data_IF_427904131792
#
_entry.id   IF_427904131792
#
_cell.length_a   1.000
_cell.length_b   1.000
_cell.length_c   1.000
_cell.angle_alpha   90.00
_cell.angle_beta   90.00
_cell.angle_gamma   90.00
#
_symmetry.space_group_name_H-M   'P 1'
#
loop_
_entity.id
_entity.type
_entity.pdbx_description
1 polymer ?
#
# COMPACT_ATOMS: atom_id res chain seq x y z
N UNK A 1 20.66 -18.20 19.59
CA UNK A 1 19.01 -17.13 19.18
C UNK A 1 18.47 -17.55 18.15
N UNK A 2 17.31 -18.21 18.87
CA UNK A 2 16.44 -18.88 18.14
C UNK A 2 15.05 -18.55 17.27
N UNK A 3 14.64 -18.82 16.64
CA UNK A 3 13.33 -18.45 15.97
C UNK A 3 12.74 -19.32 16.25
N UNK A 4 11.38 -18.45 17.10
CA UNK A 4 10.40 -18.57 17.79
C UNK A 4 9.27 -18.71 17.04
N UNK A 5 9.10 -18.00 15.79
CA UNK A 5 7.90 -17.90 14.99
C UNK A 5 8.21 -16.91 14.09
N UNK A 6 7.38 -16.73 13.06
CA UNK A 6 7.67 -15.72 11.54
C UNK A 6 6.18 -14.93 11.43
N UNK A 7 6.18 -13.75 11.32
CA UNK A 7 4.88 -12.58 11.34
C UNK A 7 5.02 -11.61 10.37
N UNK A 8 4.27 -12.11 9.16
CA UNK A 8 3.89 -10.98 8.02
C UNK A 8 3.66 -9.51 8.66
N UNK A 9 3.84 -8.67 7.46
CA UNK A 9 4.33 -7.04 7.95
C UNK A 9 3.12 -6.66 6.80
N UNK A 10 2.70 -5.48 6.85
CA UNK A 10 2.03 -4.75 6.53
C UNK A 10 2.88 -4.39 4.65
N UNK A 11 4.01 -4.43 4.58
CA UNK A 11 4.94 -4.70 3.35
C UNK A 11 5.19 -5.83 3.01
N UNK A 12 4.33 -6.41 1.80
CA UNK A 12 5.24 -7.55 1.49
C UNK A 12 6.34 -7.90 1.03
N UNK A 13 6.92 -7.01 0.99
CA UNK A 13 8.76 -7.34 1.21
C UNK A 13 9.47 -7.25 2.71
N UNK A 14 8.93 -7.34 3.91
CA UNK A 14 9.48 -7.26 4.47
C UNK A 14 8.52 -8.87 5.81
N UNK A 15 9.33 -9.11 6.61
CA UNK A 15 8.74 -10.22 7.32
C UNK A 15 9.25 -10.30 8.79
N UNK A 16 8.83 -9.80 9.40
CA UNK A 16 9.00 -10.49 11.34
C UNK A 16 9.14 -11.39 11.69
N UNK A 17 10.86 -11.47 12.17
CA UNK A 17 11.12 -12.80 12.95
C UNK A 17 10.95 -12.90 14.04
N UNK A 18 10.20 -13.60 15.25
CA UNK A 18 10.50 -13.55 16.59
C UNK A 18 11.39 -14.64 17.11
N UNK A 19 12.00 -13.73 18.27
CA UNK A 19 13.16 -14.44 18.55
C UNK A 19 12.99 -15.03 19.97
N UNK A 20 13.66 -15.83 20.41
CA UNK A 20 13.98 -16.47 21.94
C UNK A 20 14.46 -15.59 23.14
N UNK A 21 15.25 -14.85 22.23
CA UNK A 21 16.15 -13.88 22.94
C UNK A 21 15.69 -12.63 22.38
N UNK A 22 15.76 -11.56 23.23
CA UNK A 22 15.60 -9.90 23.41
C UNK A 22 17.05 -8.80 23.48
N UNK A 23 17.15 -8.12 22.33
CA UNK A 23 18.24 -6.59 22.69
C UNK A 23 18.25 -6.54 23.74
N UNK A 24 19.08 -5.57 24.45
CA UNK A 24 18.99 -5.03 26.15
C UNK A 24 17.98 -3.52 25.36
N UNK A 25 17.23 -2.80 26.57
CA UNK A 25 16.10 -2.09 26.08
C UNK A 25 17.11 -0.78 25.52
N UNK A 26 16.19 -0.25 24.83
CA UNK A 26 16.70 0.40 23.62
C UNK A 26 17.49 0.59 22.72
N UNK A 27 18.06 -0.54 22.43
CA UNK A 27 19.26 -1.01 21.52
C UNK A 27 18.54 -1.58 20.21
N UNK A 28 18.87 -0.84 19.19
CA UNK A 28 18.65 -1.57 18.02
C UNK A 28 19.51 -1.64 16.89
N UNK A 29 19.44 -2.44 15.51
CA UNK A 29 20.63 -2.26 15.25
C UNK A 29 19.62 -2.75 13.08
N UNK A 30 20.36 -2.14 12.78
CA UNK A 30 20.27 -1.82 11.61
C UNK A 30 21.61 -2.24 10.47
N UNK A 31 21.20 -3.13 9.33
CA UNK A 31 22.39 -2.78 8.69
C UNK A 31 21.35 -3.91 7.23
N UNK A 32 22.33 -2.75 6.00
CA UNK A 32 22.27 -3.38 5.26
C UNK A 32 23.03 -4.19 4.12
N UNK A 33 23.10 -4.68 3.25
CA UNK A 33 24.23 -5.15 2.46
C UNK A 33 25.60 -4.76 2.44
N UNK A 34 25.11 -3.30 2.29
CA UNK A 34 26.70 -2.20 1.79
C UNK A 34 27.22 -2.24 3.29
N UNK A 35 26.39 -2.55 4.02
CA UNK A 35 26.89 -2.58 6.15
C UNK A 35 27.70 -3.93 6.42
N UNK A 36 27.27 -5.13 5.70
CA UNK A 36 27.40 -6.36 6.20
C UNK A 36 28.45 -6.80 6.72
N UNK A 37 30.27 -6.35 6.31
CA UNK A 37 30.95 -6.74 6.93
C UNK A 37 31.04 -6.06 8.77
N UNK A 38 29.97 -5.15 9.01
CA UNK A 38 30.30 -4.52 9.97
C UNK A 38 29.02 -5.27 11.42
N UNK A 39 28.39 -5.82 10.61
CA UNK A 39 26.98 -6.59 11.33
C UNK A 39 27.48 -7.69 12.29
N UNK A 40 26.87 -8.03 13.23
CA UNK A 40 26.90 -9.40 14.20
C UNK A 40 26.94 -10.54 13.21
N UNK A 41 27.43 -11.58 12.92
CA UNK A 41 27.59 -12.75 12.24
C UNK A 41 26.24 -13.34 12.17
N UNK A 42 25.04 -13.48 12.77
CA UNK A 42 24.44 -13.74 12.31
C UNK A 42 23.36 -13.21 11.57
N UNK A 43 23.31 -11.85 11.54
CA UNK A 43 23.06 -10.70 10.79
C UNK A 43 23.16 -10.91 9.35
N UNK A 44 25.31 -10.65 9.42
CA UNK A 44 26.50 -11.44 8.31
C UNK A 44 25.20 -12.19 7.26
N UNK A 45 25.32 -13.76 7.97
CA UNK A 45 24.56 -14.78 7.43
C UNK A 45 23.11 -14.52 6.65
N UNK A 46 22.42 -13.43 7.51
CA UNK A 46 21.01 -13.06 7.11
C UNK A 46 20.77 -12.17 5.82
N UNK A 47 21.99 -11.36 5.47
CA UNK A 47 22.68 -10.61 4.42
C UNK A 47 22.59 -11.38 3.46
N UNK A 48 23.63 -12.19 4.18
CA UNK A 48 24.44 -13.18 2.38
C UNK A 48 22.82 -14.06 1.62
N UNK A 49 21.50 -13.79 2.62
CA UNK A 49 20.69 -14.75 1.74
C UNK A 49 20.54 -14.25 0.34
N UNK A 50 20.60 -14.73 -0.55
CA UNK A 50 20.03 -13.93 -2.01
C UNK A 50 18.90 -13.41 -1.76
N UNK A 51 18.53 -12.17 -2.21
CA UNK A 51 17.74 -11.44 -2.49
C UNK A 51 17.09 -10.55 -0.95
N UNK A 52 17.63 -10.88 0.08
CA UNK A 52 17.80 -9.93 1.37
C UNK A 52 18.49 -8.94 1.20
N UNK A 53 17.94 -7.69 1.26
CA UNK A 53 18.40 -6.44 1.28
C UNK A 53 18.85 -5.42 2.46
N UNK A 54 18.10 -5.59 3.25
CA UNK A 54 18.16 -5.09 4.91
C UNK A 54 17.72 -5.96 6.29
N UNK A 55 18.38 -5.99 7.10
CA UNK A 55 18.19 -6.76 8.44
C UNK A 55 17.87 -5.64 9.58
N UNK A 56 16.71 -5.29 10.12
CA UNK A 56 16.70 -4.47 11.36
C UNK A 56 15.81 -5.06 12.53
N UNK A 57 16.56 -5.36 13.38
CA UNK A 57 16.36 -5.44 14.82
C UNK A 57 16.71 -4.77 15.80
N UNK A 58 15.26 -4.63 16.77
CA UNK A 58 14.84 -4.34 18.04
C UNK A 58 14.07 -5.69 18.89
N UNK A 59 14.13 -5.68 20.60
CA UNK A 59 13.64 -6.29 21.44
C UNK A 59 13.94 -7.47 20.47
N UNK A 60 13.10 -8.70 20.67
CA UNK A 60 12.75 -10.16 20.59
C UNK A 60 12.75 -10.21 18.69
N UNK A 61 12.56 -9.46 17.91
CA UNK A 61 12.70 -9.89 16.96
C UNK A 61 13.32 -8.90 15.61
N UNK A 62 13.63 -9.72 14.48
CA UNK A 62 14.04 -9.17 13.18
C UNK A 62 13.34 -8.87 12.31
N UNK A 63 12.67 -7.59 11.40
CA UNK A 63 12.62 -7.41 10.68
C UNK A 63 13.67 -7.24 9.21
N UNK A 64 13.22 -8.20 8.63
CA UNK A 64 14.04 -8.79 7.56
C UNK A 64 13.46 -8.40 6.20
N UNK A 65 14.31 -7.21 5.42
CA UNK A 65 13.51 -7.02 4.25
C UNK A 65 14.29 -7.84 2.85
N UNK A 66 13.42 -7.75 1.89
CA UNK A 66 13.56 -8.78 0.71
C UNK A 66 13.66 -7.13 -0.42
N UNK A 67 14.42 -7.82 -1.50
CA UNK A 67 14.27 -7.16 -2.63
C UNK A 67 12.96 -7.28 -3.31
N UNK A 68 12.29 -6.89 -4.30
CA UNK A 68 11.22 -7.30 -4.92
C UNK A 68 10.89 -8.32 -5.44
N UNK A 69 12.42 -8.67 -6.22
CA UNK A 69 12.49 -10.11 -7.19
C UNK A 69 13.21 -11.37 -6.01
N UNK A 70 13.15 -11.18 -4.49
CA UNK A 70 13.64 -11.68 -3.91
C UNK A 70 12.38 -13.14 -3.49
N UNK A 71 13.08 -14.14 -3.78
CA UNK A 71 12.09 -15.76 -3.22
C UNK A 71 12.20 -15.60 -2.05
N UNK A 72 10.71 -15.39 -1.09
CA UNK A 72 10.21 -15.22 0.16
C UNK A 72 10.26 -16.64 0.86
N UNK A 73 10.02 -17.78 -0.14
CA UNK A 73 10.15 -19.14 -0.05
C UNK A 73 11.80 -19.80 0.38
N UNK A 74 12.81 -19.29 -1.07
CA UNK A 74 14.31 -19.93 -0.35
C UNK A 74 14.64 -18.57 0.55
N UNK A 75 14.26 -17.73 1.08
CA UNK A 75 14.99 -16.47 2.66
C UNK A 75 14.39 -17.27 3.73
N UNK A 76 13.21 -17.24 3.95
CA UNK A 76 12.67 -18.04 4.83
C UNK A 76 13.17 -19.37 5.33
N UNK A 77 13.38 -20.18 4.37
CA UNK A 77 14.24 -21.72 4.39
C UNK A 77 15.30 -21.15 4.96
N UNK A 78 16.76 -20.54 4.36
CA UNK A 78 17.90 -20.39 4.96
C UNK A 78 17.89 -19.43 6.35
N UNK A 79 16.90 -18.63 6.50
CA UNK A 79 17.19 -17.72 7.57
C UNK A 79 16.56 -18.66 8.78
N UNK A 80 15.39 -19.49 8.66
CA UNK A 80 15.40 -20.75 9.66
C UNK A 80 16.41 -21.19 9.73
N UNK A 81 17.07 -22.46 8.86
CA UNK A 81 18.51 -22.96 9.58
C UNK A 81 19.63 -22.62 10.06
N UNK A 82 19.39 -20.78 9.47
CA UNK A 82 20.60 -20.23 10.40
C UNK A 82 20.24 -19.53 11.68
N UNK A 83 18.96 -19.49 12.19
CA UNK A 83 18.45 -19.02 13.14
C UNK A 83 17.95 -20.30 14.47
N UNK A 84 17.99 -21.47 13.37
CA UNK A 84 17.76 -22.78 13.95
C UNK A 84 16.28 -22.70 14.96
N UNK A 85 15.42 -23.40 14.59
CA UNK A 85 13.71 -23.55 15.22
C UNK A 85 13.95 -24.12 16.45
N UNK A 86 13.61 -23.23 17.42
CA UNK A 86 13.18 -23.59 18.63
C UNK A 86 11.71 -24.65 18.92
N UNK A 87 11.42 -25.81 18.51
CA UNK A 87 10.23 -26.53 18.72
C UNK A 87 8.98 -25.69 17.00
N UNK A 88 8.85 -27.00 16.83
CA UNK A 88 7.36 -26.82 16.18
C UNK A 88 7.92 -26.55 14.62
N UNK A 89 8.32 -28.04 13.90
CA UNK A 89 7.35 -28.27 12.73
C UNK A 89 6.57 -27.97 12.09
N UNK A 90 6.06 -27.00 11.61
CA UNK A 90 4.74 -26.48 10.22
C UNK A 90 5.88 -26.85 9.24
N UNK A 91 5.35 -27.86 8.30
CA UNK A 91 6.16 -28.38 7.20
C UNK A 91 5.31 -27.16 6.07
N UNK A 92 6.33 -26.92 5.16
CA UNK A 92 5.88 -26.09 4.23
C UNK A 92 5.67 -27.21 2.95
N UNK A 93 3.91 -26.82 2.56
CA UNK A 93 3.56 -27.61 1.29
C UNK A 93 4.46 -26.97 -0.32
N UNK A 94 4.32 -28.17 -1.48
CA UNK A 94 5.02 -27.43 -2.50
C UNK A 94 6.70 -27.15 -3.07
N UNK A 95 6.80 -28.16 -3.48
CA UNK A 95 8.26 -27.56 -4.27
C UNK A 95 7.85 -27.08 -6.22
N UNK A 96 7.51 -25.98 -6.27
CA UNK A 96 7.42 -25.50 -7.48
C UNK A 96 7.25 -23.79 -7.11
N UNK A 97 8.13 -23.48 -8.29
CA UNK A 97 8.11 -21.92 -8.89
C UNK A 97 8.74 -20.89 -8.43
N UNK A 98 10.36 -19.96 -8.47
CA UNK A 98 10.22 -19.02 -8.17
C UNK A 98 9.26 -17.51 -7.87
N UNK A 99 9.21 -17.00 -6.77
CA UNK A 99 8.04 -16.29 -6.37
C UNK A 99 8.32 -14.96 -7.53
N UNK A 100 7.44 -14.29 -8.71
CA UNK A 100 7.57 -13.03 -8.63
C UNK A 100 6.92 -12.09 -7.78
N UNK A 101 7.99 -10.91 -7.22
CA UNK A 101 7.17 -10.21 -6.25
C UNK A 101 5.76 -9.62 -6.56
N UNK A 102 5.15 -8.78 -5.64
CA UNK A 102 3.80 -8.39 -5.63
C UNK A 102 3.86 -7.32 -6.51
N UNK A 103 4.52 -7.14 -7.56
CA UNK A 103 4.03 -6.23 -9.04
C UNK A 103 3.79 -4.91 -8.36
N UNK A 104 4.72 -4.50 -7.10
CA UNK A 104 4.75 -3.02 -6.44
C UNK A 104 5.43 -2.15 -7.42
N UNK A 105 4.86 -1.09 -7.24
CA UNK A 105 5.71 -0.02 -8.55
C UNK A 105 5.11 1.48 -7.70
N UNK A 106 6.61 1.75 -7.38
CA UNK A 106 6.45 3.19 -6.73
C UNK A 106 6.52 4.16 -7.62
N UNK A 107 5.48 5.40 -7.26
CA UNK A 107 5.60 5.99 -8.40
C UNK A 107 5.98 7.55 -7.85
N UNK A 108 6.73 8.10 -8.87
CA UNK A 108 7.33 9.66 -8.36
C UNK A 108 6.74 10.98 -9.48
N UNK A 109 5.70 11.51 -9.45
CA UNK A 109 5.43 13.20 -9.79
C UNK A 109 7.22 13.51 -9.70
N UNK A 110 7.26 14.07 -10.78
CA UNK A 110 8.26 15.07 -10.94
C UNK A 110 7.43 16.37 -11.16
N UNK A 111 8.06 17.65 -10.58
CA UNK A 111 7.29 18.98 -10.78
C UNK A 111 8.28 20.11 -10.59
N UNK A 112 8.04 21.40 -11.54
CA UNK A 112 8.92 22.29 -11.52
C UNK A 112 7.92 23.45 -10.94
N UNK A 113 8.04 24.07 -9.68
CA UNK A 113 7.12 25.74 -9.47
C UNK A 113 5.72 24.80 -9.15
N UNK A 114 5.18 23.46 -8.74
CA UNK A 114 4.52 22.94 -8.72
C UNK A 114 3.42 22.35 -10.01
N UNK A 115 4.22 22.66 -11.35
CA UNK A 115 3.56 22.43 -12.03
C UNK A 115 4.20 20.98 -12.84
N UNK A 116 3.52 19.73 -12.82
CA UNK A 116 3.61 18.40 -13.35
C UNK A 116 4.49 18.62 -14.29
N UNK A 117 5.38 17.73 -14.15
CA UNK A 117 6.33 17.12 -15.96
C UNK A 117 6.29 15.91 -16.19
N UNK A 118 6.86 14.85 -15.63
CA UNK A 118 6.94 13.45 -15.78
C UNK A 118 6.77 12.67 -14.59
N UNK A 119 5.76 11.78 -15.11
CA UNK A 119 5.74 10.77 -14.25
C UNK A 119 7.08 9.59 -14.04
N UNK A 120 7.67 9.29 -13.08
CA UNK A 120 8.59 7.67 -13.12
C UNK A 120 8.09 6.68 -11.97
N UNK A 121 8.38 5.76 -12.53
CA UNK A 121 7.70 4.36 -11.97
C UNK A 121 8.78 3.16 -11.43
N UNK A 122 8.94 2.45 -10.57
CA UNK A 122 10.00 1.74 -10.22
C UNK A 122 9.50 0.44 -9.54
N UNK A 123 10.01 -0.17 -10.10
CA UNK A 123 9.42 -1.81 -10.04
C UNK A 123 10.56 -3.13 -10.17
N UNK A 124 11.32 -3.43 -8.99
CA UNK A 124 12.21 -4.40 -8.74
C UNK A 124 13.30 -3.92 -9.62
N UNK A 125 13.94 -3.35 -9.67
CA UNK A 125 15.25 -2.44 -10.32
C UNK A 125 14.86 -2.21 -11.52
N UNK A 126 14.02 -2.11 -12.48
CA UNK A 126 13.47 -1.76 -13.58
C UNK A 126 12.76 0.01 -13.14
N UNK A 127 13.09 0.74 -14.09
CA UNK A 127 12.50 2.20 -14.28
C UNK A 127 11.58 2.07 -15.94
N UNK A 128 10.81 2.83 -15.39
CA UNK A 128 9.97 3.68 -16.89
C UNK A 128 9.69 4.92 -16.55
N UNK A 129 9.63 5.71 -17.34
CA UNK A 129 9.02 7.44 -17.38
C UNK A 129 7.97 7.58 -18.75
N UNK A 130 7.25 8.46 -18.12
CA UNK A 130 6.38 9.08 -18.63
C UNK A 130 6.07 10.64 -18.92
N UNK A 131 6.36 11.50 -19.90
CA UNK A 131 5.97 13.11 -20.05
C UNK A 131 4.90 13.02 -19.76
N UNK A 132 4.34 14.14 -19.57
CA UNK A 132 2.89 14.23 -19.33
C UNK A 132 2.49 14.87 -20.46
N UNK A 133 1.27 15.43 -21.21
CA UNK A 133 0.69 15.94 -22.36
C UNK A 133 1.09 17.40 -22.51
N UNK A 134 1.72 17.40 -23.89
CA UNK A 134 2.23 18.91 -23.99
C UNK A 134 1.48 19.99 -23.39
N UNK A 135 0.86 20.33 -23.01
CA UNK A 135 0.26 21.61 -22.38
C UNK A 135 1.00 21.65 -20.73
N UNK A 136 1.24 20.90 -20.11
CA UNK A 136 2.18 20.73 -18.79
C UNK A 136 3.88 21.50 -19.36
N UNK A 137 3.94 20.53 -19.89
CA UNK A 137 5.31 20.83 -21.02
C UNK A 137 5.72 22.60 -21.38
N UNK A 138 4.58 22.74 -21.95
CA UNK A 138 4.36 24.22 -22.27
C UNK A 138 4.03 25.39 -21.26
N UNK A 139 3.17 25.19 -20.51
CA UNK A 139 3.29 25.59 -19.12
C UNK A 139 4.77 26.19 -18.14
N UNK A 140 5.60 24.85 -18.18
CA UNK A 140 6.59 24.80 -17.69
C UNK A 140 7.59 25.72 -18.29
N UNK A 141 7.44 25.70 -19.78
CA UNK A 141 8.22 26.54 -20.91
C UNK A 141 7.85 27.95 -20.23
N UNK A 142 6.69 28.57 -20.42
CA UNK A 142 6.30 29.46 -19.92
C UNK A 142 6.67 30.24 -18.49
N UNK A 143 6.65 29.32 -17.77
CA UNK A 143 7.03 29.77 -16.38
C UNK A 143 8.87 30.50 -16.30
N UNK A 144 9.34 29.37 -17.22
CA UNK A 144 10.60 29.55 -17.00
C UNK A 144 11.47 31.14 -18.06
N UNK A 145 10.51 31.99 -18.45
CA UNK A 145 10.93 33.09 -19.29
C UNK A 145 11.44 33.81 -19.03
N UNK A 146 11.23 34.10 -17.08
CA UNK A 146 11.41 35.02 -16.02
C UNK A 146 12.67 34.48 -15.17
N UNK A 147 13.04 33.17 -15.31
CA UNK A 147 14.31 32.56 -14.76
C UNK A 147 15.21 31.46 -15.41
N UNK A 148 16.75 31.54 -15.33
CA UNK A 148 17.52 30.92 -16.27
C UNK A 148 17.80 29.53 -15.09
N UNK A 149 17.49 29.37 -14.60
CA UNK A 149 17.85 28.23 -13.81
C UNK A 149 16.65 26.81 -13.65
N UNK A 150 16.32 26.32 -14.92
CA UNK A 150 15.14 25.28 -15.00
C UNK A 150 15.71 24.03 -14.26
N UNK A 151 17.29 23.78 -13.86
CA UNK A 151 17.40 22.23 -13.14
C UNK A 151 17.31 22.65 -11.90
N UNK A 152 17.61 23.72 -10.76
CA UNK A 152 17.74 23.51 -9.70
C UNK A 152 16.31 23.62 -9.07
N UNK A 153 15.39 23.62 -9.93
CA UNK A 153 14.06 24.19 -8.87
C UNK A 153 12.92 22.76 -8.98
N UNK A 154 13.92 21.32 -9.62
CA UNK A 154 12.56 20.30 -9.75
C UNK A 154 12.80 19.32 -8.51
N UNK A 155 11.48 19.08 -8.15
CA UNK A 155 10.94 18.59 -7.36
C UNK A 155 10.40 17.10 -7.26
N UNK A 156 11.00 16.12 -6.84
CA UNK A 156 10.13 14.59 -6.70
C UNK A 156 9.51 14.39 -5.70
N UNK A 157 8.21 14.33 -6.03
CA UNK A 157 7.47 13.74 -4.98
C UNK A 157 6.65 12.61 -4.92
N UNK A 158 6.95 11.73 -3.58
CA UNK A 158 6.53 10.41 -3.69
C UNK A 158 4.84 10.44 -3.79
N UNK A 159 4.20 9.74 -4.97
CA UNK A 159 2.67 9.24 -4.92
C UNK A 159 2.19 7.86 -4.19
N UNK A 160 1.40 7.62 -4.01
CA UNK A 160 1.01 6.03 -3.22
C UNK A 160 1.56 5.03 -4.41
N UNK A 161 1.56 4.10 -3.81
CA UNK A 161 2.36 2.76 -4.31
C UNK A 161 1.32 2.46 -4.95
N UNK A 162 1.49 1.82 -5.92
CA UNK A 162 0.47 1.01 -7.12
C UNK A 162 1.24 -0.22 -7.38
N UNK A 163 0.38 -1.43 -8.00
CA UNK A 163 0.65 -2.41 -7.94
C UNK A 163 -0.09 -3.20 -9.22
N UNK A 164 0.81 -3.52 -9.96
CA UNK A 164 1.15 -4.49 -11.37
C UNK A 164 1.38 -4.22 -12.68
N UNK A 165 1.70 -4.50 -13.54
CA UNK A 165 2.47 -3.98 -14.88
C UNK A 165 2.97 -2.61 -14.56
N UNK A 166 4.10 -2.54 -14.69
CA UNK A 166 5.14 -1.22 -14.69
C UNK A 166 4.86 -0.11 -15.50
N UNK A 167 4.20 -0.04 -16.88
CA UNK A 167 3.45 0.41 -17.84
C UNK A 167 2.13 0.72 -17.74
N UNK A 168 1.39 0.02 -17.34
CA UNK A 168 -0.11 0.19 -17.11
C UNK A 168 -0.25 1.04 -15.83
N UNK A 169 0.57 0.78 -15.17
CA UNK A 169 0.35 1.73 -13.80
C UNK A 169 0.56 3.52 -14.26
N UNK A 170 1.98 3.11 -14.85
CA UNK A 170 2.57 4.50 -15.84
C UNK A 170 2.02 5.20 -16.36
N UNK A 171 0.72 4.33 -17.22
CA UNK A 171 0.06 5.12 -18.20
C UNK A 171 -1.37 5.65 -17.87
N UNK A 172 -1.51 4.56 -16.44
CA UNK A 172 -3.08 4.96 -15.28
C UNK A 172 -2.26 6.38 -14.71
N UNK A 173 -1.27 6.67 -14.18
CA UNK A 173 -1.18 7.36 -13.81
C UNK A 173 -0.75 8.83 -13.85
N UNK A 174 -0.04 9.09 -15.58
CA UNK A 174 -0.62 10.05 -16.29
C UNK A 174 -1.54 10.03 -16.44
N UNK A 175 -2.75 9.76 -17.17
CA UNK A 175 -3.82 9.93 -16.94
C UNK A 175 -4.12 10.52 -16.07
N UNK A 176 -4.22 10.08 -14.82
CA UNK A 176 -4.88 10.13 -13.22
C UNK A 176 -4.54 12.05 -13.27
N UNK A 177 -3.29 12.20 -13.47
CA UNK A 177 -2.38 13.49 -13.38
C UNK A 177 -2.92 14.40 -13.92
N UNK A 178 -2.98 14.11 -15.92
CA UNK A 178 -3.80 14.71 -16.36
C UNK A 178 -5.43 15.48 -15.65
N UNK A 179 -5.79 14.59 -15.35
CA UNK A 179 -7.34 14.73 -14.82
C UNK A 179 -7.23 15.36 -14.25
N UNK A 180 -6.62 15.93 -13.23
CA UNK A 180 -6.43 16.25 -11.66
C UNK A 180 -6.48 17.54 -12.52
N UNK A 181 -5.45 17.94 -13.27
CA UNK A 181 -5.28 19.60 -13.74
C UNK A 181 -6.10 20.11 -15.20
N UNK A 182 -7.27 20.74 -14.72
CA UNK A 182 -7.69 21.53 -15.54
C UNK A 182 -7.42 22.50 -16.10
N UNK A 183 -7.52 23.10 -17.51
CA UNK A 183 -7.36 24.32 -17.91
C UNK A 183 -6.79 25.31 -17.23
N UNK A 184 -7.50 25.35 -16.25
CA UNK A 184 -7.62 26.65 -15.33
C UNK A 184 -6.28 26.79 -14.12
N UNK A 185 -6.34 26.01 -13.82
CA UNK A 185 -5.54 25.45 -12.66
C UNK A 185 -4.23 25.31 -13.42
N UNK A 186 -3.74 24.68 -14.28
CA UNK A 186 -2.95 25.03 -14.99
C UNK A 186 -2.28 26.22 -15.18
N UNK A 187 -3.65 27.15 -15.77
CA UNK A 187 -3.03 28.33 -16.32
C UNK A 187 -2.68 29.27 -15.01
N UNK A 188 -3.43 29.01 -14.03
CA UNK A 188 -2.79 29.86 -12.27
C UNK A 188 -2.14 29.37 -11.84
N UNK A 189 -0.89 27.76 -12.18
CA UNK A 189 -0.01 27.26 -11.30
C UNK A 189 1.11 28.37 -12.34
N UNK A 190 0.78 28.28 -13.81
CA UNK A 190 2.13 28.62 -14.83
C UNK A 190 1.94 30.52 -14.84
N UNK A 191 1.06 31.05 -13.92
CA UNK A 191 1.03 32.48 -13.97
C UNK A 191 1.96 32.44 -12.39
N UNK A 192 1.63 31.86 -11.53
CA UNK A 192 2.53 31.89 -9.85
C UNK A 192 4.11 31.45 -10.36
N UNK A 193 4.17 30.69 -11.25
CA UNK A 193 5.38 29.81 -10.94
C UNK A 193 6.29 31.14 -12.14
N UNK A 194 5.56 31.43 -13.36
CA UNK A 194 6.36 32.96 -13.77
C UNK A 194 6.32 33.81 -12.67
N UNK A 195 5.86 34.30 -11.19
CA UNK A 195 6.00 35.59 -11.05
C UNK A 195 6.99 34.87 -9.89
N UNK A 196 7.31 33.47 -9.30
CA UNK A 196 8.58 33.43 -8.30
C UNK A 196 7.77 33.04 -7.34
N UNK A 197 6.93 33.53 -7.14
CA UNK A 197 5.75 32.94 -5.29
C UNK A 197 6.42 32.04 -4.42
N UNK A 198 5.73 31.85 -3.20
CA UNK A 198 6.65 31.07 -2.25
C UNK A 198 6.03 29.90 -2.15
N UNK A 199 6.68 29.09 -2.18
CA UNK A 199 6.17 27.27 -1.35
C UNK A 199 4.53 27.35 -1.26
N UNK A 200 4.23 28.02 0.00
CA UNK A 200 2.63 28.06 0.40
C UNK A 200 2.04 28.58 -0.51
N UNK A 201 2.09 29.65 -1.46
CA UNK A 201 1.38 30.26 -2.49
C UNK A 201 1.42 28.76 -3.88
N UNK A 202 2.04 27.65 -3.92
CA UNK A 202 1.93 27.02 -4.52
C UNK A 202 1.40 25.65 -4.18
N UNK A 203 1.23 25.78 -3.05
CA UNK A 203 0.69 24.62 -1.56
C UNK A 203 -1.21 24.87 -2.03
N UNK A 204 -1.33 26.02 -2.40
CA UNK A 204 -2.67 26.53 -2.52
C UNK A 204 -3.63 26.57 -3.94
N UNK A 205 -2.56 27.08 -4.76
CA UNK A 205 -2.68 26.27 -6.29
C UNK A 205 -3.24 25.20 -6.71
N UNK A 206 -1.97 24.36 -5.59
CA UNK A 206 -2.36 22.55 -5.84
C UNK A 206 -3.93 22.07 -5.35
N UNK A 207 -4.61 23.06 -4.50
CA UNK A 207 -5.90 22.53 -4.25
C UNK A 207 -7.19 22.45 -5.90
N UNK A 208 -7.95 21.60 -5.49
CA UNK A 208 -8.77 21.69 -6.52
C UNK A 208 -9.84 22.88 -6.20
N UNK A 209 -10.64 23.39 -7.15
CA UNK A 209 -11.67 24.69 -6.62
C UNK A 209 -12.10 23.88 -5.65
N UNK A 210 -12.94 24.45 -4.72
CA UNK A 210 -13.71 24.37 -3.85
C UNK A 210 -15.30 23.96 -4.59
N UNK A 211 -15.36 23.04 -5.20
CA UNK A 211 -16.95 22.60 -5.19
C UNK A 211 -17.66 22.20 -4.51
N UNK A 212 -19.24 22.74 -4.28
CA UNK A 212 -20.26 22.43 -3.85
C UNK A 212 -20.87 20.66 -4.00
N UNK A 213 -21.56 20.09 -2.95
CA UNK A 213 -21.83 18.68 -3.33
C UNK A 213 -22.64 18.46 -4.60
N UNK A 214 -23.76 19.60 -4.48
CA UNK A 214 -24.61 19.78 -5.74
C UNK A 214 -23.84 19.90 -7.60
N UNK A 215 -22.42 20.90 -7.47
CA UNK A 215 -21.99 20.94 -8.50
C UNK A 215 -20.69 19.75 -8.63
N UNK A 216 -20.41 19.05 -8.03
CA UNK A 216 -19.86 17.69 -8.14
C UNK A 216 -20.93 17.07 -8.18
N UNK A 217 -22.17 16.44 -7.71
CA UNK A 217 -23.02 15.64 -8.61
C UNK A 217 -23.61 15.89 -9.73
N UNK A 218 -23.17 17.29 -10.54
CA UNK A 218 -23.28 17.42 -11.67
C UNK A 218 -22.08 17.14 -12.28
N UNK A 219 -21.39 17.49 -12.11
CA UNK A 219 -20.04 17.05 -12.42
C UNK A 219 -19.73 15.64 -13.08
N UNK A 220 -20.43 14.90 -11.76
CA UNK A 220 -20.21 13.34 -11.80
C UNK A 220 -20.73 12.74 -13.25
N UNK A 221 -21.62 13.59 -13.86
CA UNK A 221 -22.42 13.15 -15.24
C UNK A 221 -22.25 13.61 -16.32
N UNK A 222 -20.67 14.11 -15.82
CA UNK A 222 -20.31 14.63 -17.41
C UNK A 222 -19.36 13.81 -18.51
N UNK A 223 -19.86 13.51 -19.68
CA UNK A 223 -19.19 12.76 -20.42
C UNK A 223 -17.86 12.57 -20.74
N UNK A 224 -17.32 13.88 -20.32
CA UNK A 224 -15.79 13.59 -19.93
C UNK A 224 -15.37 12.82 -18.92
N UNK A 225 -14.64 12.02 -18.54
CA UNK A 225 -14.27 11.24 -17.49
C UNK A 225 -13.00 12.31 -16.42
N UNK A 226 -12.36 13.19 -17.19
CA UNK A 226 -10.81 13.86 -16.50
C UNK A 226 -11.89 14.76 -15.87
N UNK A 227 -13.32 15.16 -16.22
CA UNK A 227 -14.17 16.25 -14.86
C UNK A 227 -14.39 16.16 -13.75
N UNK A 228 -15.35 14.16 -14.13
CA UNK A 228 -15.43 13.26 -13.50
C UNK A 228 -14.27 13.08 -12.16
N UNK A 229 -13.55 12.89 -12.72
CA UNK A 229 -12.17 12.47 -11.90
C UNK A 229 -11.76 13.67 -10.88
N UNK A 230 -11.37 15.34 -11.71
CA UNK A 230 -11.38 16.42 -11.29
C UNK A 230 -12.73 17.06 -10.37
N UNK A 231 -13.77 16.53 -10.48
CA UNK A 231 -15.09 16.64 -9.29
C UNK A 231 -14.88 15.83 -8.39
N UNK A 232 -14.27 14.80 -8.40
CA UNK A 232 -14.10 13.37 -7.39
C UNK A 232 -12.96 14.21 -6.69
N UNK A 233 -11.67 14.77 -7.04
CA UNK A 233 -10.71 15.11 -6.34
C UNK A 233 -11.58 16.75 -5.22
N UNK A 234 -12.04 17.07 -5.54
CA UNK A 234 -12.20 18.28 -4.61
C UNK A 234 -13.60 17.48 -3.38
N UNK A 235 -13.80 16.29 -3.20
CA UNK A 235 -14.65 15.75 -2.48
C UNK A 235 -14.07 15.75 -0.82
N UNK A 236 -14.70 16.11 0.13
CA UNK A 236 -14.16 16.08 1.21
C UNK A 236 -14.45 14.63 1.56
N UNK A 237 -13.97 13.47 1.91
CA UNK A 237 -14.32 12.42 2.55
C UNK A 237 -15.44 12.33 3.93
N UNK A 238 -16.37 12.32 3.99
CA UNK A 238 -17.27 12.73 5.30
C UNK A 238 -18.47 11.88 4.77
N UNK A 239 -19.37 10.79 5.79
CA UNK A 239 -20.42 10.24 5.36
C UNK A 239 -21.64 11.18 4.89
N UNK A 240 -21.74 12.83 4.58
CA UNK A 240 -22.64 13.09 4.08
C UNK A 240 -22.31 13.03 2.38
N UNK A 241 -20.83 12.64 2.08
CA UNK A 241 -20.52 12.70 0.56
C UNK A 241 -20.89 11.50 -0.07
N UNK A 242 -21.24 9.99 1.01
CA UNK A 242 -21.35 8.98 0.67
C UNK A 242 -22.24 8.73 -0.57
N UNK A 243 -23.31 9.66 -1.01
CA UNK A 243 -24.01 9.41 -2.47
C UNK A 243 -22.92 9.93 -3.42
N UNK A 244 -22.33 10.32 -3.05
CA UNK A 244 -21.49 10.86 -4.35
C UNK A 244 -20.68 9.87 -4.66
N UNK A 245 -19.97 9.58 -3.28
CA UNK A 245 -18.67 8.42 -3.69
C UNK A 245 -19.76 6.96 -4.37
N UNK A 246 -20.52 6.96 -3.70
CA UNK A 246 -21.60 5.45 -3.78
C UNK A 246 -21.67 5.89 -5.92
N UNK A 247 -22.28 6.72 -6.25
CA UNK A 247 -22.71 7.29 -7.70
C UNK A 247 -21.02 7.12 -8.98
N UNK A 248 -20.17 7.51 -7.60
CA UNK A 248 -18.49 7.38 -8.44
C UNK A 248 -18.27 6.24 -8.48
N UNK A 249 -18.29 5.05 -7.78
CA UNK A 249 -18.25 3.39 -7.58
C UNK A 249 -19.11 2.92 -8.88
N UNK A 250 -19.88 3.55 -9.57
CA UNK A 250 -20.65 3.10 -10.58
C UNK A 250 -19.86 3.88 -11.84
N UNK A 251 -18.80 4.82 -11.99
CA UNK A 251 -18.26 4.73 -13.38
C UNK A 251 -17.81 3.72 -14.05
N UNK A 252 -17.70 4.25 -15.60
CA UNK A 252 -17.00 3.69 -16.66
C UNK A 252 -15.64 3.57 -16.37
N UNK A 253 -15.03 4.38 -16.14
CA UNK A 253 -13.73 4.69 -15.64
C UNK A 253 -13.14 4.03 -14.27
N UNK A 254 -12.21 3.41 -14.60
CA UNK A 254 -11.84 2.54 -13.31
C UNK A 254 -10.80 3.62 -12.37
N UNK A 255 -10.44 4.40 -12.73
CA UNK A 255 -9.54 5.85 -11.76
C UNK A 255 -10.67 6.57 -11.10
N UNK A 256 -11.85 6.92 -11.60
CA UNK A 256 -12.61 7.18 -11.21
C UNK A 256 -13.31 6.44 -9.90
N UNK A 257 -13.74 5.10 -10.31
CA UNK A 257 -14.03 3.80 -9.40
C UNK A 257 -13.11 3.77 -8.17
N UNK A 258 -11.39 3.64 -8.89
CA UNK A 258 -10.52 3.40 -7.31
C UNK A 258 -10.63 4.62 -6.91
N UNK A 259 -10.78 5.80 -7.16
CA UNK A 259 -10.32 6.98 -6.04
C UNK A 259 -11.55 7.44 -5.40
N UNK A 260 -13.06 6.99 -5.79
CA UNK A 260 -13.98 6.70 -4.97
C UNK A 260 -14.13 5.41 -3.60
N UNK A 261 -13.44 4.53 -4.21
CA UNK A 261 -12.94 3.43 -3.06
C UNK A 261 -11.72 3.64 -2.00
N UNK A 262 -10.67 4.48 -2.32
CA UNK A 262 -10.11 5.34 -0.87
C UNK A 262 -10.17 6.11 -0.65
N UNK A 263 -11.75 7.29 -1.21
CA UNK A 263 -12.13 8.19 -0.47
C UNK A 263 -13.42 7.31 0.64
N UNK A 264 -13.82 6.26 0.15
CA UNK A 264 -14.42 5.79 1.15
C UNK A 264 -13.96 5.21 2.49
N UNK A 265 -12.32 4.12 1.95
CA UNK A 265 -11.72 3.94 2.91
C UNK A 265 -10.86 5.10 4.03
N UNK A 266 -11.16 6.78 3.45
CA UNK A 266 -10.89 8.14 4.22
C UNK A 266 -12.13 8.32 5.14
N UNK A 267 -12.98 8.02 4.73
CA UNK A 267 -14.61 8.02 5.74
C UNK A 267 -14.14 7.36 7.07
N UNK A 268 -13.62 6.38 7.31
CA UNK A 268 -13.22 5.10 8.42
C UNK A 268 -14.01 5.38 9.11
N UNK A 269 -16.17 4.80 8.61
CA UNK A 269 -16.53 4.61 9.73
C UNK A 269 -17.85 3.34 9.12
N UNK A 270 -17.79 2.61 9.75
CA UNK A 270 -19.03 1.37 9.41
C UNK A 270 -20.24 2.12 8.26
N UNK A 271 -20.61 2.81 8.33
CA UNK A 271 -21.31 3.07 7.02
C UNK A 271 -21.31 2.97 5.77
N UNK A 272 -19.63 2.63 5.59
CA UNK A 272 -19.09 2.66 4.46
C UNK A 272 -19.00 1.31 3.60
N UNK A 273 -18.96 0.18 4.55
CA UNK A 273 -18.87 -1.20 4.21
C UNK A 273 -19.75 -1.97 2.81
N UNK A 274 -21.08 -1.62 3.23
CA UNK A 274 -21.62 -2.07 2.11
C UNK A 274 -21.12 -1.51 0.44
N UNK A 275 -20.51 -0.04 0.55
CA UNK A 275 -20.15 0.29 -0.91
C UNK A 275 -18.42 -0.53 -0.35
N UNK A 276 -17.52 -0.44 0.28
CA UNK A 276 -16.78 -1.14 0.17
C UNK A 276 -16.85 -2.91 -0.67
N UNK A 277 -17.62 -3.56 -0.16
CA UNK A 277 -18.09 -4.67 -0.51
C UNK A 277 -18.65 -4.85 -1.47
N UNK A 278 -19.47 -3.63 -2.34
CA UNK A 278 -19.73 -3.55 -4.01
C UNK A 278 -18.15 -3.29 -4.62
N UNK A 279 -17.07 -2.19 -4.29
CA UNK A 279 -16.08 -2.34 -4.63
C UNK A 279 -15.04 -3.30 -4.32
N UNK A 280 -15.45 -4.75 -3.50
CA UNK A 280 -14.80 -6.09 -3.65
C UNK A 280 -15.04 -6.80 -4.89
N UNK A 281 -16.20 -6.30 -5.26
CA UNK A 281 -16.85 -7.27 -6.82
C UNK A 281 -16.72 -6.38 -8.08
N UNK A 282 -15.90 -5.29 -8.29
CA UNK A 282 -15.47 -4.77 -9.47
C UNK A 282 -14.59 -5.31 -10.48
N UNK A 283 -15.02 -5.16 -11.31
CA UNK A 283 -14.67 -5.65 -12.71
C UNK A 283 -13.22 -5.63 -12.74
N UNK A 284 -12.42 -4.63 -12.58
CA UNK A 284 -11.07 -4.58 -11.83
C UNK A 284 -10.18 -4.57 -10.82
N UNK A 285 -9.07 -5.58 -10.83
CA UNK A 285 -8.63 -6.26 -9.22
C UNK A 285 -8.13 -4.62 -8.96
N UNK A 286 -7.05 -3.64 -9.91
CA UNK A 286 -6.93 -2.53 -8.75
C UNK A 286 -7.99 -1.83 -7.66
N UNK A 287 -9.31 -1.93 -8.23
CA UNK A 287 -10.27 -1.55 -7.42
C UNK A 287 -10.45 -2.34 -6.96
N UNK A 288 -10.97 -3.51 -6.86
CA UNK A 288 -10.53 -4.83 -5.22
C UNK A 288 -10.21 -4.88 -4.62
N UNK A 289 -8.52 -4.77 -5.13
CA UNK A 289 -7.59 -4.42 -4.47
C UNK A 289 -7.79 -3.52 -3.48
N UNK A 290 -7.91 -2.19 -3.65
CA UNK A 290 -7.94 -1.47 -3.12
C UNK A 290 -9.28 -1.36 -2.15
N UNK A 291 -10.23 -2.08 -2.53
CA UNK A 291 -11.34 -1.82 -1.32
C UNK A 291 -10.80 -3.10 -0.69
N UNK A 292 -9.85 -3.96 -0.74
CA UNK A 292 -9.30 -4.95 0.05
C UNK A 292 -8.67 -3.96 1.39
N UNK A 293 -7.76 -3.61 0.67
CA UNK A 293 -6.66 -2.25 1.28
C UNK A 293 -7.32 -1.61 2.92
N UNK A 294 -8.96 -1.18 2.35
CA UNK A 294 -9.41 -0.46 2.73
C UNK A 294 -10.26 -1.04 4.33
N UNK A 295 -10.72 -2.30 3.79
CA UNK A 295 -11.02 -2.80 4.45
C UNK A 295 -10.65 -3.95 5.42
N UNK A 296 -8.78 -3.60 5.19
CA UNK A 296 -7.66 -4.09 6.09
C UNK A 296 -7.76 -2.79 6.96
N UNK A 297 -7.27 -1.94 6.28
CA UNK A 297 -7.05 -0.52 7.33
C UNK A 297 -8.37 0.01 8.46
N UNK A 298 -9.52 -0.49 8.22
CA UNK A 298 -10.98 -0.36 8.91
C UNK A 298 -10.85 -1.45 9.83
N UNK A 299 -10.60 -2.67 9.57
CA UNK A 299 -10.45 -3.61 10.56
C UNK A 299 -11.73 -4.26 10.82
N UNK A 300 -13.29 -3.55 10.54
CA UNK A 300 -14.51 -3.87 11.14
C UNK A 300 -14.47 -5.64 10.46
N UNK A 301 -14.62 -6.51 12.11
CA UNK A 301 -15.55 -7.86 11.49
C UNK A 301 -16.38 -7.94 10.68
N UNK A 302 -17.11 -7.42 10.67
CA UNK A 302 -18.30 -7.41 9.44
C UNK A 302 -17.80 -7.46 8.65
N UNK A 303 -16.75 -7.26 8.03
CA UNK A 303 -15.96 -7.39 6.50
C UNK A 303 -15.96 -9.04 6.45
N UNK A 304 -15.90 -9.82 7.25
CA UNK A 304 -14.95 -11.21 7.57
C UNK A 304 -15.84 -12.62 6.53
N UNK A 305 -16.95 -12.17 6.13
CA UNK A 305 -17.34 -13.07 4.98
C UNK A 305 -17.11 -12.64 3.76
N UNK A 306 -17.38 -11.14 3.35
CA UNK A 306 -16.80 -10.60 1.88
C UNK A 306 -14.93 -10.91 1.79
N UNK A 307 -14.45 -10.70 3.32
CA UNK A 307 -13.08 -11.24 2.26
C UNK A 307 -12.66 -12.40 2.76
N UNK A 308 -13.34 -13.38 3.41
CA UNK A 308 -13.34 -14.97 2.92
C UNK A 308 -13.74 -15.85 1.58
N UNK A 309 -14.46 -14.62 1.28
CA UNK A 309 -15.25 -14.86 -0.28
C UNK A 309 -14.03 -14.54 -1.75
N UNK A 310 -13.26 -13.20 -0.74
CA UNK A 310 -11.97 -12.71 -1.94
C UNK A 310 -10.64 -13.56 -1.43
N UNK A 311 -10.64 -14.69 -0.80
CA UNK A 311 -9.87 -15.93 -0.44
C UNK A 311 -9.86 -16.21 -2.17
N UNK A 312 -10.88 -16.27 -3.04
CA UNK A 312 -10.71 -17.12 -4.01
C UNK A 312 -10.43 -16.34 -5.48
N UNK A 313 -10.41 -14.85 -5.32
CA UNK A 313 -9.87 -14.04 -6.31
C UNK A 313 -9.54 -14.54 -7.45
N UNK A 314 -9.28 -14.17 -8.61
CA UNK A 314 -8.18 -14.55 -9.53
C UNK A 314 -6.87 -14.05 -9.28
N UNK A 315 -7.35 -12.88 -8.82
CA UNK A 315 -6.12 -11.79 -8.45
C UNK A 315 -5.13 -12.00 -7.28
N UNK A 316 -4.18 -12.59 -7.36
CA UNK A 316 -3.26 -12.99 -6.17
C UNK A 316 -3.25 -12.15 -5.04
N UNK A 317 -3.27 -10.64 -5.90
CA UNK A 317 -2.98 -9.11 -4.82
C UNK A 317 -4.32 -8.83 -4.33
N UNK A 318 -5.00 -9.27 -4.51
CA UNK A 318 -6.65 -9.66 -3.97
C UNK A 318 -6.79 -10.36 -3.01
N UNK A 319 -6.83 -11.68 -3.26
CA UNK A 319 -6.44 -13.22 -2.21
C UNK A 319 -4.99 -12.72 -1.36
N UNK A 320 -4.26 -12.10 -1.37
CA UNK A 320 -3.42 -11.80 -0.06
C UNK A 320 -4.06 -10.59 1.11
N UNK A 321 -4.22 -9.55 0.56
CA UNK A 321 -5.15 -8.57 1.22
C UNK A 321 -6.29 -9.15 2.02
N UNK A 322 -6.93 -10.20 1.03
CA UNK A 322 -7.92 -11.08 2.52
C UNK A 322 -6.93 -11.89 3.43
N UNK A 323 -6.53 -12.82 2.95
CA UNK A 323 -5.28 -13.26 4.01
C UNK A 323 -4.88 -12.59 5.05
N UNK A 324 -4.43 -11.34 4.45
CA UNK A 324 -4.18 -10.65 5.57
C UNK A 324 -5.19 -9.80 6.62
N UNK A 325 -6.24 -9.46 6.17
CA UNK A 325 -7.22 -8.91 6.69
C UNK A 325 -7.89 -10.02 7.89
N UNK A 326 -7.98 -11.26 7.20
CA UNK A 326 -8.49 -12.39 8.27
C UNK A 326 -7.36 -12.90 9.38
N UNK A 327 -6.18 -12.72 8.94
CA UNK A 327 -5.13 -13.13 9.95
C UNK A 327 -5.47 -11.77 11.23
N UNK A 328 -5.83 -10.57 9.97
CA UNK A 328 -5.29 -9.61 11.91
C UNK A 328 -6.85 -9.50 12.39
N UNK A 329 -8.15 -10.04 11.87
CA UNK A 329 -9.56 -10.19 12.59
C UNK A 329 -9.30 -11.07 13.38
N UNK A 330 -9.03 -12.55 12.81
CA UNK A 330 -8.85 -13.62 13.37
C UNK A 330 -10.04 -14.42 14.05
N UNK A 331 -11.01 -14.36 13.29
CA UNK A 331 -12.67 -14.06 13.59
C UNK A 331 -12.67 -16.17 13.10
N UNK A 332 -13.07 -16.86 13.98
CA UNK A 332 -12.99 -18.02 13.76
C UNK A 332 -13.90 -18.79 12.52
N UNK A 333 -15.06 -17.96 12.66
CA UNK A 333 -15.87 -17.89 11.15
C UNK A 333 -15.26 -18.42 9.78
N UNK A 334 -14.15 -17.87 9.58
CA UNK A 334 -13.12 -17.74 8.31
C UNK A 334 -12.44 -18.71 8.34
N UNK A 335 -12.32 -20.13 9.15
CA UNK A 335 -11.47 -21.24 9.35
C UNK A 335 -11.82 -21.89 8.34
N UNK A 336 -12.85 -22.23 7.94
CA UNK A 336 -13.27 -22.97 6.65
C UNK A 336 -12.39 -22.85 5.13
N UNK A 337 -13.08 -21.23 4.77
CA UNK A 337 -12.17 -20.47 3.97
C UNK A 337 -10.90 -20.35 3.91
N UNK A 338 -10.29 -20.38 4.80
CA UNK A 338 -8.87 -20.32 5.12
C UNK A 338 -8.66 -21.43 4.64
N UNK A 339 -8.83 -22.53 5.63
CA UNK A 339 -8.22 -24.24 5.09
C UNK A 339 -8.61 -24.83 3.41
N UNK A 340 -9.31 -23.79 2.77
CA UNK A 340 -9.47 -24.14 1.56
C UNK A 340 -8.68 -23.34 0.88
N UNK A 341 -8.36 -22.16 1.00
CA UNK A 341 -7.02 -21.38 0.87
C UNK A 341 -5.57 -21.93 1.09
N UNK A 342 -5.61 -22.68 2.20
CA UNK A 342 -4.25 -23.25 2.62
C UNK A 342 -2.96 -23.68 1.79
N UNK A 343 -3.56 -24.03 0.26
CA UNK A 343 -2.51 -24.38 -0.75
C UNK A 343 -2.75 -23.89 -1.80
N UNK A 344 -2.61 -22.45 -1.30
CA UNK A 344 -2.76 -21.29 -2.85
C UNK A 344 -1.50 -21.65 -3.62
N UNK A 345 -1.19 -21.51 -4.39
CA UNK A 345 -0.34 -21.44 -5.67
C UNK A 345 0.59 -20.31 -5.24
N UNK A 346 0.07 -19.34 -4.31
CA UNK A 346 1.22 -18.31 -4.74
C UNK A 346 1.53 -18.42 -3.09
N UNK A 347 3.04 -18.67 -2.41
CA UNK A 347 4.00 -19.20 -1.43
C UNK A 347 3.88 -18.03 -0.15
N UNK A 348 3.28 -16.83 -0.48
CA UNK A 348 3.33 -15.75 0.05
C UNK A 348 1.60 -16.10 0.58
N UNK A 349 0.34 -16.17 -0.16
CA UNK A 349 -0.60 -16.18 0.45
C UNK A 349 -0.49 -17.79 0.94
N UNK A 350 -0.60 -18.59 1.18
CA UNK A 350 -0.80 -19.75 1.35
C UNK A 350 0.12 -20.04 2.95
N UNK A 351 1.58 -19.14 3.04
CA UNK A 351 1.78 -18.54 4.39
C UNK A 351 0.83 -18.22 5.31
N UNK A 352 0.89 -17.16 4.86
CA UNK A 352 -0.37 -16.13 5.38
C UNK A 352 -1.34 -16.62 5.68
N UNK A 353 -1.99 -17.19 4.59
CA UNK A 353 -3.43 -18.32 5.11
C UNK A 353 -3.36 -19.08 6.65
N UNK A 354 -2.05 -20.00 6.46
CA UNK A 354 -2.07 -21.10 7.60
C UNK A 354 -1.52 -20.34 8.99
N UNK A 355 -0.78 -19.40 8.54
CA UNK A 355 -0.87 -17.90 9.90
C UNK A 355 -1.86 -17.50 10.66
N UNK A 356 -3.14 -17.39 9.60
CA UNK A 356 -3.93 -16.98 9.82
C UNK A 356 -4.93 -18.13 10.89
N UNK A 357 -5.09 -19.72 10.11
CA UNK A 357 -5.15 -20.53 10.91
C UNK A 357 -4.92 -21.03 12.42
N UNK A 358 -2.92 -20.73 12.22
CA UNK A 358 -2.45 -21.27 13.88
C UNK A 358 -3.08 -19.85 14.52
N UNK A 359 -2.59 -19.02 14.38
CA UNK A 359 -3.19 -18.02 15.09
C UNK A 359 -4.74 -18.06 15.62
N UNK A 360 -5.55 -18.43 15.23
CA UNK A 360 -7.63 -18.39 15.35
C UNK A 360 -7.06 -20.09 16.49
N UNK A 361 -6.18 -21.12 15.85
CA UNK A 361 -6.44 -22.06 16.65
C UNK A 361 -5.64 -22.05 17.66
N UNK A 362 -4.98 -21.50 17.74
CA UNK A 362 -3.93 -21.39 18.59
C UNK A 362 -4.23 -20.15 19.89
N UNK A 363 -5.83 -20.35 19.87
CA UNK A 363 -6.52 -19.23 20.93
C UNK A 363 -6.36 -17.31 21.00
N UNK A 364 -5.07 -17.01 19.73
CA UNK A 364 -4.74 -15.79 19.43
C UNK A 364 -5.86 -14.77 18.93
N UNK A 365 -7.11 -15.44 18.44
CA UNK A 365 -8.11 -14.79 18.00
C UNK A 365 -8.37 -13.03 18.38
N UNK A 366 -8.22 -13.60 20.07
CA UNK A 366 -9.08 -12.06 20.50
C UNK A 366 -7.73 -10.68 20.76
N UNK A 367 -6.83 -11.09 20.24
CA UNK A 367 -5.70 -10.06 20.77
C UNK A 367 -5.57 -8.67 19.23
N UNK A 368 -5.95 -9.08 18.47
CA UNK A 368 -5.51 -8.56 17.17
C UNK A 368 -4.13 -8.13 17.32
N UNK A 369 -4.05 -7.68 16.26
CA UNK A 369 -2.66 -8.24 15.26
C UNK A 369 -1.78 -7.24 16.28
N UNK A 370 -0.40 -7.42 16.45
CA UNK A 370 0.93 -7.08 17.61
C UNK A 370 1.08 -5.66 16.94
N UNK A 371 0.99 -5.52 15.74
CA UNK A 371 0.89 -3.61 15.26
C UNK A 371 -0.31 -3.02 16.09
N UNK A 372 -1.77 -3.40 16.16
CA UNK A 372 -2.77 -3.33 16.44
C UNK A 372 -2.27 -2.67 18.29
N UNK A 373 -1.63 -4.04 18.99
CA UNK A 373 -1.36 -3.96 20.53
C UNK A 373 -0.34 -3.28 20.86
N UNK A 374 0.70 -2.86 19.35
CA UNK A 374 1.61 -2.05 20.13
C UNK A 374 1.43 -1.03 19.62
N UNK A 375 0.15 -0.13 19.06
CA UNK A 375 -0.79 0.83 18.72
C UNK A 375 -1.65 1.41 19.93
N UNK A 376 -2.10 0.48 20.21
CA UNK A 376 -3.11 0.49 21.84
C UNK A 376 -2.41 0.60 22.83
N UNK A 377 -1.01 0.04 22.72
CA UNK A 377 -0.25 -0.11 23.70
C UNK A 377 0.20 1.38 24.15
N UNK A 378 0.97 2.50 22.87
CA UNK A 378 1.13 3.71 22.71
C UNK A 378 0.05 4.45 22.79
N UNK A 379 -0.92 4.43 22.98
CA UNK A 379 -2.41 4.93 22.99
C UNK A 379 -2.68 4.83 24.31
N UNK A 380 -2.20 3.77 25.25
CA UNK A 380 -2.74 3.70 26.79
C UNK A 380 -3.50 2.61 26.92
N UNK A 381 -4.75 2.03 25.96
CA UNK A 381 -5.85 1.48 26.22
C UNK A 381 -5.94 0.02 27.14
N UNK A 382 -4.49 -0.53 26.94
CA UNK A 382 -4.26 -1.76 27.29
C UNK A 382 -3.56 -1.31 28.95
N UNK A 383 -3.65 -0.25 29.64
CA UNK A 383 -3.21 -0.09 30.82
C UNK A 383 -3.72 -1.04 32.02
N UNK A 384 -3.70 -1.99 32.32
CA UNK A 384 -4.07 -2.91 33.56
C UNK A 384 -4.66 -2.03 34.71
N UNK A 385 -5.57 -2.21 34.59
CA UNK A 385 -6.17 -1.15 35.97
C UNK A 385 -5.67 -2.11 37.57
N UNK A 386 -5.07 -1.00 37.81
CA UNK A 386 -4.29 -2.23 39.30
C UNK A 386 -5.23 -1.61 40.40
N UNK A 387 -6.18 -2.67 40.76
CA UNK A 387 -6.58 -2.87 41.67
C UNK A 387 -5.93 -2.75 43.04
#
# INVERSE_FOLDING_TARGET
MNLVSIEPTPSPNTMKLNLDKALPKGRSLTFTRKQRDNAPGYIQQLLDIPGVTSVFQVADFIALDRSPKGDWKQILTQARELLGSGGSQASLPGEDEAGSGFGEVKVLLQTFRGIPMQIRVNAGGEEARAALPERFTQAAMKATENSPHLLKERKLQELDVRYGELQDVLNEVVQEVDASYDDKRLSLLTEQAAQGLSETDYAEAQRPAELTEEEIGRLLDDPDWKKRYAALQSVKATPQTLPLLAKALGDEKTSVRRLATVYLGDIKEPEVLPYLFQALEDRTPAVRRTAGDTLSDLGDPAAVPAMSTALKDPNKLVRWRAARFLYEVGDDSCLEALREAAHDPEFEISMQVQMAIARIEGGHAAEGSVWQQMTRSRQGIDAPKQD
#
